data_IF_015669919868
#
_entry.id   IF_015669919868
#
_cell.length_a   1.000
_cell.length_b   1.000
_cell.length_c   1.000
_cell.angle_alpha   90.00
_cell.angle_beta   90.00
_cell.angle_gamma   90.00
#
_symmetry.space_group_name_H-M   'P 1'
#
loop_
_entity.id
_entity.type
_entity.pdbx_description
1 polymer ?
#
# COMPACT_ATOMS: atom_id res chain seq x y z
N UNK A 1 -26.98 -16.03 11.65
CA UNK A 1 -25.75 -15.97 10.68
C UNK A 1 -26.20 -14.90 9.51
N UNK A 2 -27.10 -14.35 9.85
CA UNK A 2 -28.05 -12.98 9.18
C UNK A 2 -27.33 -11.77 9.85
N UNK A 3 -27.74 -11.46 11.13
CA UNK A 3 -26.73 -10.57 11.97
C UNK A 3 -25.39 -9.82 11.16
N UNK A 4 -24.53 -10.87 11.34
CA UNK A 4 -23.11 -10.64 11.00
C UNK A 4 -23.08 -10.56 9.39
N UNK A 5 -24.15 -10.53 8.67
CA UNK A 5 -23.92 -10.38 7.15
C UNK A 5 -24.40 -8.88 6.85
N UNK A 6 -25.46 -8.61 7.57
CA UNK A 6 -25.85 -7.01 7.74
C UNK A 6 -24.69 -6.09 8.08
N UNK A 7 -24.35 -6.79 9.34
CA UNK A 7 -23.38 -5.63 9.90
C UNK A 7 -22.13 -5.36 9.14
N UNK A 8 -21.83 -6.42 8.14
CA UNK A 8 -20.39 -6.77 7.27
C UNK A 8 -20.86 -5.41 6.03
N UNK A 9 -22.12 -5.79 5.55
CA UNK A 9 -22.05 -4.60 4.12
C UNK A 9 -22.63 -3.35 4.70
N UNK A 10 -23.16 -2.99 5.99
CA UNK A 10 -23.03 -1.47 6.68
C UNK A 10 -21.59 -1.21 6.83
N UNK A 11 -20.85 -2.17 7.02
CA UNK A 11 -19.14 -1.35 7.15
C UNK A 11 -18.75 -1.04 6.06
N UNK A 12 -19.01 -1.95 5.13
CA UNK A 12 -18.61 -2.08 3.31
C UNK A 12 -18.94 -0.78 3.17
N UNK A 13 -20.49 -0.14 3.08
CA UNK A 13 -20.55 0.89 2.11
C UNK A 13 -19.91 1.61 2.99
N UNK A 14 -19.96 1.64 4.25
CA UNK A 14 -19.15 3.17 4.91
C UNK A 14 -17.84 2.95 4.44
N UNK A 15 -17.20 2.37 4.29
CA UNK A 15 -15.37 2.56 3.68
C UNK A 15 -15.56 2.21 2.18
N UNK A 16 -16.25 2.08 1.26
CA UNK A 16 -16.68 2.49 -0.17
C UNK A 16 -16.69 3.68 -0.25
N UNK A 17 -17.24 4.63 0.98
CA UNK A 17 -17.53 6.21 0.80
C UNK A 17 -16.03 7.16 0.88
N UNK A 18 -15.35 6.14 2.14
CA UNK A 18 -14.05 6.76 1.86
C UNK A 18 -12.79 6.62 0.72
N UNK A 19 -12.88 7.99 0.49
CA UNK A 19 -11.68 8.23 -0.99
C UNK A 19 -10.30 7.67 -0.20
N UNK A 20 -9.94 6.86 -0.73
CA UNK A 20 -8.31 6.35 -0.70
C UNK A 20 -7.36 7.23 -1.82
N UNK A 21 -7.11 8.32 -1.66
CA UNK A 21 -6.54 9.26 -3.22
C UNK A 21 -4.78 8.43 -3.51
N UNK A 22 -4.02 8.07 -2.42
CA UNK A 22 -3.34 6.92 -2.69
C UNK A 22 -3.32 5.82 -3.38
N UNK A 23 -4.51 5.14 -2.76
CA UNK A 23 -5.38 3.86 -3.53
C UNK A 23 -5.59 4.19 -5.42
N UNK A 24 -6.33 5.08 -5.66
CA UNK A 24 -6.55 5.21 -6.61
C UNK A 24 -5.15 6.05 -7.80
N UNK A 25 -4.29 6.26 -6.93
CA UNK A 25 -3.55 6.37 -8.23
C UNK A 25 -2.44 5.63 -9.61
N UNK A 26 -2.36 6.23 -10.53
CA UNK A 26 -1.78 5.21 -11.37
C UNK A 26 -0.44 4.65 -10.70
N UNK A 27 -0.10 3.14 -11.34
CA UNK A 27 0.56 2.10 -10.95
C UNK A 27 2.13 3.36 -10.81
N UNK A 28 2.29 3.74 -12.27
CA UNK A 28 3.67 4.59 -12.68
C UNK A 28 3.92 5.57 -11.45
N UNK A 29 2.98 6.16 -10.68
CA UNK A 29 2.76 7.41 -10.08
C UNK A 29 3.43 7.11 -8.85
N UNK A 30 2.58 5.83 -8.35
CA UNK A 30 2.98 5.17 -6.80
C UNK A 30 4.46 4.98 -6.76
N UNK A 31 4.63 4.07 -8.12
CA UNK A 31 6.32 3.85 -8.34
C UNK A 31 7.04 4.96 -7.98
N UNK A 32 6.57 5.89 -8.92
CA UNK A 32 7.29 6.96 -8.04
C UNK A 32 7.87 7.50 -7.12
N UNK A 33 6.55 7.40 -6.18
CA UNK A 33 6.60 7.89 -5.00
C UNK A 33 7.25 7.19 -4.09
N UNK A 34 7.39 6.21 -4.53
CA UNK A 34 8.11 4.60 -3.25
C UNK A 34 9.58 5.16 -3.61
N UNK A 35 10.27 5.28 -5.33
CA UNK A 35 11.34 5.31 -5.34
C UNK A 35 12.03 6.86 -4.59
N UNK A 36 11.30 7.89 -4.47
CA UNK A 36 11.65 8.90 -3.93
C UNK A 36 11.98 8.55 -2.48
N UNK A 37 10.55 7.53 -1.57
CA UNK A 37 10.93 7.36 -0.22
C UNK A 37 12.40 6.23 0.30
N UNK A 38 13.28 6.15 -1.03
CA UNK A 38 14.06 5.21 -0.37
C UNK A 38 15.03 6.30 0.32
N UNK A 39 15.70 5.04 1.01
CA UNK A 39 16.73 6.06 2.23
C UNK A 39 18.05 6.86 0.94
N UNK A 40 18.39 7.99 1.58
CA UNK A 40 19.38 8.24 0.74
C UNK A 40 21.09 7.20 1.68
N UNK A 41 20.96 6.94 2.40
CA UNK A 41 21.94 5.93 2.92
C UNK A 41 21.36 4.89 3.98
N UNK A 42 21.24 3.40 3.25
CA UNK A 42 20.99 2.22 3.35
C UNK A 42 21.86 1.33 3.10
N UNK A 43 22.79 0.99 4.06
CA UNK A 43 23.59 -0.57 3.72
C UNK A 43 22.95 -1.03 4.16
N UNK A 44 22.12 -1.83 4.72
CA UNK A 44 21.32 -2.74 5.27
C UNK A 44 19.80 -2.91 5.18
N UNK A 45 18.75 -3.71 4.41
CA UNK A 45 18.20 -4.33 4.33
C UNK A 45 17.28 -3.98 5.65
N UNK A 46 16.80 -2.92 6.21
CA UNK A 46 16.00 -3.06 7.48
C UNK A 46 14.11 -2.99 6.83
N UNK A 47 13.35 -3.85 7.60
CA UNK A 47 12.17 -3.78 8.12
C UNK A 47 10.87 -2.72 8.21
N UNK A 48 12.18 -1.56 8.84
CA UNK A 48 11.28 -0.08 9.26
C UNK A 48 11.88 0.76 7.76
N UNK A 49 12.80 -0.01 6.91
CA UNK A 49 12.52 1.23 5.86
C UNK A 49 12.47 0.86 4.64
N UNK A 50 12.10 1.90 3.59
CA UNK A 50 11.69 1.63 2.64
C UNK A 50 12.89 0.69 1.81
N UNK A 51 12.35 -0.53 0.83
CA UNK A 51 11.51 -1.16 0.08
C UNK A 51 10.00 -1.56 1.15
N UNK A 52 10.85 -2.35 2.27
CA UNK A 52 10.21 -3.56 3.22
C UNK A 52 9.07 -2.77 3.80
N UNK A 53 8.97 -1.60 4.37
CA UNK A 53 8.04 -0.16 5.00
C UNK A 53 6.97 -0.94 4.22
N UNK A 54 7.17 0.00 2.79
CA UNK A 54 5.92 0.16 1.90
C UNK A 54 4.96 -1.24 1.83
N UNK A 55 5.51 -2.30 1.82
CA UNK A 55 5.04 -3.96 1.27
C UNK A 55 4.19 -3.82 2.79
N UNK A 56 4.42 -3.39 3.90
CA UNK A 56 3.62 -3.29 4.56
C UNK A 56 2.20 -2.47 5.31
N UNK A 57 1.93 -1.76 4.20
CA UNK A 57 0.57 -1.14 4.07
C UNK A 57 -0.43 -1.67 3.83
N UNK A 58 -0.76 -2.25 2.56
CA UNK A 58 -1.74 -3.24 2.11
C UNK A 58 -0.78 -4.30 1.01
N UNK A 59 -1.91 -4.99 1.01
CA UNK A 59 -1.63 -5.70 -0.53
C UNK A 59 -1.30 -5.29 -1.63
N UNK A 60 -1.76 -4.04 -2.67
CA UNK A 60 -1.71 -3.56 -3.54
C UNK A 60 -0.26 -2.91 -3.33
N UNK A 61 -0.37 -2.72 -2.33
CA UNK A 61 1.70 -1.65 -2.31
C UNK A 61 2.79 -2.63 -2.46
N UNK A 62 2.05 -3.40 -1.45
CA UNK A 62 3.32 -5.15 -1.90
C UNK A 62 3.43 -5.35 -3.41
N UNK A 63 2.27 -5.62 -3.87
CA UNK A 63 2.73 -5.99 -5.00
C UNK A 63 3.31 -5.17 -6.17
N UNK A 64 3.07 -3.87 -5.97
CA UNK A 64 3.62 -2.22 -6.41
C UNK A 64 4.90 -2.65 -6.07
N UNK A 65 5.27 -2.51 -5.57
CA UNK A 65 6.96 -2.70 -4.56
C UNK A 65 7.31 -4.00 -4.90
N UNK A 66 7.26 -5.35 -4.97
CA UNK A 66 7.62 -6.43 -5.63
C UNK A 66 7.97 -6.23 -6.94
N UNK A 67 7.01 -5.84 -7.49
CA UNK A 67 7.23 -5.95 -9.31
C UNK A 67 8.13 -4.63 -10.13
N UNK A 68 8.61 -3.67 -8.73
CA UNK A 68 9.56 -2.41 -9.15
C UNK A 68 11.12 -2.84 -8.81
N UNK A 69 11.43 -3.35 -9.57
CA UNK A 69 12.87 -3.37 -9.71
C UNK A 69 13.55 -2.54 -8.94
N UNK A 70 13.59 -1.39 -9.38
CA UNK A 70 14.35 -0.09 -8.99
C UNK A 70 14.43 0.23 -7.42
N UNK A 71 13.56 -0.84 -6.62
CA UNK A 71 13.15 0.18 -5.04
C UNK A 71 14.16 -1.03 -4.04
N UNK A 72 14.62 -1.96 -5.21
CA UNK A 72 15.39 -3.34 -3.95
C UNK A 72 16.89 -2.76 -4.69
#
# INVERSE_FOLDING_TARGET
>A
QRRLTEEKITIQRSLDSIVYPVLTLPVEITTEIFVRCLPRYSAYPSGNVAPMLLGRICRQWRNIACSTPRLW
#
